data_IF_482857444663
#
_entry.id   IF_482857444663
#
_cell.length_a   1.000
_cell.length_b   1.000
_cell.length_c   1.000
_cell.angle_alpha   90.00
_cell.angle_beta   90.00
_cell.angle_gamma   90.00
#
_symmetry.space_group_name_H-M   'P 1'
#
loop_
_entity.id
_entity.type
_entity.pdbx_description
1 polymer ?
#
# COMPACT_ATOMS: atom_id res chain seq x y z
N UNK A 1 -7.75 32.37 29.24
CA UNK A 1 -7.28 32.65 27.86
C UNK A 1 -6.10 32.06 27.51
N UNK A 2 -5.50 32.17 26.29
CA UNK A 2 -4.49 31.76 26.05
C UNK A 2 -3.32 32.91 25.80
N UNK A 3 -2.52 32.58 26.24
CA UNK A 3 -1.20 33.47 25.93
C UNK A 3 -0.60 33.74 24.64
N UNK A 4 0.30 34.62 24.47
CA UNK A 4 0.93 35.43 22.84
C UNK A 4 1.48 34.05 22.71
N UNK A 5 2.05 33.26 23.12
CA UNK A 5 3.05 32.05 22.66
C UNK A 5 2.37 31.13 22.33
N UNK A 6 1.57 30.59 22.66
CA UNK A 6 0.28 29.95 22.63
C UNK A 6 -0.46 29.84 21.75
N UNK A 7 -0.80 30.83 21.63
CA UNK A 7 -1.27 31.11 19.95
C UNK A 7 -1.41 31.26 19.13
N UNK A 8 0.46 31.89 19.38
CA UNK A 8 0.87 31.69 17.91
C UNK A 8 1.24 29.94 17.35
N UNK A 9 1.38 29.18 18.86
CA UNK A 9 2.16 27.72 18.28
C UNK A 9 0.51 26.96 18.03
N UNK A 10 -0.72 27.79 18.22
CA UNK A 10 -1.39 27.31 17.96
C UNK A 10 -2.23 27.52 16.16
N UNK A 11 -2.05 28.65 16.04
CA UNK A 11 -1.67 29.35 14.51
C UNK A 11 -0.63 28.44 13.38
N UNK A 12 0.08 28.66 14.06
CA UNK A 12 1.60 27.58 13.35
C UNK A 12 1.11 26.05 13.44
N UNK A 13 0.64 25.24 13.87
CA UNK A 13 0.42 24.07 13.88
C UNK A 13 -1.03 23.78 13.34
N UNK A 14 -1.89 24.16 13.30
CA UNK A 14 -3.24 24.28 12.56
C UNK A 14 -3.26 24.79 11.04
N UNK A 15 -3.02 25.54 10.69
CA UNK A 15 -2.73 26.68 9.37
C UNK A 15 -1.31 26.13 8.66
N UNK A 16 -1.16 25.36 8.68
CA UNK A 16 0.36 24.92 8.05
C UNK A 16 0.16 23.34 7.66
N UNK A 17 0.15 22.85 6.26
CA UNK A 17 0.01 21.63 5.97
C UNK A 17 1.35 20.86 5.48
N UNK A 18 2.64 22.06 5.56
CA UNK A 18 4.03 21.52 5.09
C UNK A 18 5.48 22.08 5.76
N UNK A 19 4.91 22.60 6.95
CA UNK A 19 6.10 22.81 8.07
C UNK A 19 6.20 21.89 9.40
N UNK A 20 7.25 22.27 10.28
CA UNK A 20 7.20 21.75 11.51
C UNK A 20 5.95 22.55 12.41
N UNK A 21 5.37 21.34 12.75
CA UNK A 21 4.09 22.04 13.43
C UNK A 21 4.49 21.85 15.33
N UNK A 22 4.58 22.57 15.60
CA UNK A 22 5.18 22.88 17.03
C UNK A 22 4.46 22.32 17.80
N UNK A 23 3.08 21.97 17.85
CA UNK A 23 2.16 21.42 18.80
C UNK A 23 1.78 19.90 17.71
N UNK A 24 1.05 18.92 19.20
CA UNK A 24 0.37 18.02 18.61
C UNK A 24 -0.94 18.14 18.13
N UNK A 25 -1.99 17.04 17.42
CA UNK A 25 -3.06 17.42 17.43
C UNK A 25 -3.91 17.54 18.92
N UNK A 26 -3.25 16.64 19.71
CA UNK A 26 -4.25 16.62 21.37
C UNK A 26 -3.89 17.84 21.93
N UNK A 27 -2.33 18.52 21.65
CA UNK A 27 -1.94 19.63 22.41
C UNK A 27 -3.09 20.66 21.49
N UNK A 28 -3.18 20.82 20.58
CA UNK A 28 -4.12 21.75 19.44
C UNK A 28 -5.78 21.39 20.13
N UNK A 29 -5.99 20.22 20.28
CA UNK A 29 -6.90 19.85 21.29
C UNK A 29 -7.58 20.34 22.26
N UNK A 30 -6.57 20.38 23.10
CA UNK A 30 -6.32 20.72 24.55
C UNK A 30 -6.64 22.79 24.84
N UNK A 31 -5.99 23.04 23.67
CA UNK A 31 -6.19 24.79 23.46
C UNK A 31 -6.68 25.25 23.16
N UNK A 32 -7.81 23.95 22.30
CA UNK A 32 -9.17 24.48 21.65
C UNK A 32 -10.09 24.46 22.70
N UNK A 33 -10.17 23.57 23.73
CA UNK A 33 -10.83 22.83 24.79
C UNK A 33 -11.18 24.19 25.79
N UNK A 34 -9.65 24.57 26.07
CA UNK A 34 -9.47 26.08 26.48
C UNK A 34 -10.26 26.97 26.29
N UNK A 35 -10.37 27.77 25.06
CA UNK A 35 -11.20 28.80 24.48
C UNK A 35 -12.35 28.28 25.16
N UNK A 36 -13.01 27.24 24.12
CA UNK A 36 -14.40 26.97 24.69
C UNK A 36 -14.55 26.78 25.91
N UNK A 37 -13.98 26.44 26.63
CA UNK A 37 -14.63 26.90 28.39
C UNK A 37 -14.25 27.96 28.61
N UNK A 38 -13.73 29.05 28.22
CA UNK A 38 -13.50 30.40 28.28
C UNK A 38 -14.61 31.51 27.42
N UNK A 39 -15.49 30.60 26.72
CA UNK A 39 -16.84 30.69 26.41
C UNK A 39 -16.87 31.13 24.96
N UNK A 40 -15.65 30.97 23.83
CA UNK A 40 -15.67 31.20 22.87
C UNK A 40 -16.86 29.88 21.80
N UNK A 41 -17.28 30.45 20.73
CA UNK A 41 -18.34 29.35 19.74
C UNK A 41 -16.98 28.81 19.12
N UNK A 42 -17.12 27.64 18.36
CA UNK A 42 -16.53 26.50 17.26
C UNK A 42 -16.37 27.74 16.03
N UNK A 43 -17.48 28.57 15.68
CA UNK A 43 -16.87 29.35 14.68
C UNK A 43 -16.12 30.26 14.68
N UNK A 44 -16.41 31.16 16.08
CA UNK A 44 -15.39 32.71 16.17
C UNK A 44 -14.09 31.61 16.26
N UNK A 45 -13.31 30.47 16.77
CA UNK A 45 -12.19 29.63 17.07
C UNK A 45 -11.93 29.33 15.55
N UNK A 46 -12.66 28.81 15.29
CA UNK A 46 -12.30 28.27 13.19
C UNK A 46 -12.00 29.51 12.79
N UNK A 47 -12.77 30.60 12.60
CA UNK A 47 -12.56 32.31 12.27
C UNK A 47 -11.15 32.67 12.24
N UNK A 48 -10.88 32.33 13.83
CA UNK A 48 -9.37 32.99 14.23
C UNK A 48 -8.26 32.32 13.86
N UNK A 49 -8.39 30.99 13.49
CA UNK A 49 -7.43 30.00 13.08
C UNK A 49 -7.37 30.14 11.73
N UNK A 50 -8.34 30.46 10.73
CA UNK A 50 -7.87 30.99 9.53
C UNK A 50 -8.79 29.31 8.77
N UNK A 51 -9.41 28.34 9.82
CA UNK A 51 -10.12 27.30 9.06
C UNK A 51 -11.04 27.93 8.24
N UNK A 52 -11.72 26.95 7.19
CA UNK A 52 -12.57 27.27 6.42
C UNK A 52 -13.91 26.78 6.98
N UNK A 53 -14.24 26.05 7.63
CA UNK A 53 -15.58 26.00 8.90
C UNK A 53 -15.41 25.37 10.31
N UNK A 54 -16.60 24.96 11.13
CA UNK A 54 -16.68 24.70 12.46
C UNK A 54 -15.74 23.65 12.71
N UNK A 55 -16.04 22.37 11.52
CA UNK A 55 -16.21 20.49 11.74
C UNK A 55 -14.39 20.46 12.05
N UNK A 56 -13.49 21.47 11.55
CA UNK A 56 -12.26 20.78 11.94
C UNK A 56 -12.19 21.24 13.74
N UNK A 57 -12.53 22.09 14.47
CA UNK A 57 -12.51 22.35 15.40
C UNK A 57 -13.25 21.35 15.96
N UNK A 58 -14.48 20.68 16.00
CA UNK A 58 -15.01 19.47 16.51
C UNK A 58 -14.12 18.24 16.18
N UNK A 59 -13.59 18.18 15.22
CA UNK A 59 -12.53 17.13 14.86
C UNK A 59 -11.05 17.31 16.41
N UNK A 60 -10.96 18.18 16.14
CA UNK A 60 -9.92 18.50 17.34
C UNK A 60 -10.45 17.79 18.68
N UNK A 61 -11.79 18.53 18.95
CA UNK A 61 -12.44 18.21 20.44
C UNK A 61 -13.25 16.86 20.44
N UNK A 62 -12.91 16.17 19.09
CA UNK A 62 -13.50 14.55 19.44
C UNK A 62 -12.23 14.00 19.78
N UNK A 63 -10.66 14.37 19.53
CA UNK A 63 -9.32 13.65 19.95
C UNK A 63 -9.65 13.20 22.16
N UNK A 64 -10.06 14.53 22.27
CA UNK A 64 -10.32 14.17 23.85
C UNK A 64 -11.22 13.46 24.38
N UNK A 65 -11.87 12.76 23.64
CA UNK A 65 -12.68 11.56 23.39
C UNK A 65 -11.45 9.98 23.86
N UNK A 66 -10.55 10.28 23.12
CA UNK A 66 -9.73 9.34 23.29
C UNK A 66 -9.50 8.40 24.64
N UNK A 67 -9.00 7.34 25.11
CA UNK A 67 -8.04 7.25 26.63
C UNK A 67 -7.00 7.58 26.76
N UNK A 68 -6.71 8.12 27.84
CA UNK A 68 -5.05 8.43 27.80
C UNK A 68 -4.21 8.15 27.75
N UNK A 69 -3.70 6.09 27.73
CA UNK A 69 -3.30 5.99 26.92
C UNK A 69 -2.64 6.00 25.88
N UNK A 70 -3.74 6.73 25.21
CA UNK A 70 -4.37 6.28 23.32
C UNK A 70 -3.44 8.18 23.17
N UNK A 71 -3.55 8.84 23.31
CA UNK A 71 -3.53 10.03 23.43
C UNK A 71 -1.56 10.42 23.23
N UNK A 72 -1.08 9.99 23.92
CA UNK A 72 0.41 10.07 23.03
C UNK A 72 0.78 10.02 21.99
N UNK A 73 -0.16 8.61 21.48
CA UNK A 73 0.15 7.71 20.11
C UNK A 73 -0.39 8.99 18.92
N UNK A 74 -1.06 10.12 19.02
CA UNK A 74 -1.84 10.33 17.95
C UNK A 74 -0.44 11.36 17.38
N UNK A 75 -0.74 11.80 16.17
CA UNK A 75 0.53 12.37 15.37
C UNK A 75 -0.31 13.05 13.86
N UNK A 76 0.43 13.85 13.30
CA UNK A 76 -0.40 14.55 12.31
C UNK A 76 -0.14 13.67 10.62
N UNK A 77 0.44 12.46 11.04
CA UNK A 77 0.68 11.46 9.69
C UNK A 77 2.24 11.67 9.70
N UNK A 78 2.85 12.30 10.04
CA UNK A 78 4.47 12.15 9.35
C UNK A 78 5.48 11.01 9.87
N UNK A 79 5.29 10.30 10.84
CA UNK A 79 5.74 9.33 11.55
C UNK A 79 5.22 8.11 11.89
N UNK A 80 5.85 7.23 10.89
CA UNK A 80 5.45 5.75 10.63
C UNK A 80 5.09 5.35 11.72
N UNK A 81 5.17 5.41 12.67
CA UNK A 81 4.70 4.57 14.04
C UNK A 81 3.72 5.11 15.27
N UNK A 82 3.37 6.14 14.56
CA UNK A 82 2.19 6.41 15.51
C UNK A 82 0.65 7.07 14.80
N UNK A 83 -0.19 6.68 15.41
CA UNK A 83 -1.64 7.61 14.97
C UNK A 83 -1.87 8.30 14.06
N UNK A 84 -1.79 8.51 12.86
CA UNK A 84 -2.54 9.48 12.21
C UNK A 84 -3.95 10.09 12.78
N UNK A 85 -4.08 11.39 12.84
CA UNK A 85 -5.23 12.05 13.38
C UNK A 85 -6.49 11.32 12.92
N UNK A 86 -6.39 11.35 11.20
CA UNK A 86 -7.46 10.21 10.71
C UNK A 86 -7.82 9.08 11.45
N UNK A 87 -7.02 8.33 11.62
CA UNK A 87 -7.29 7.09 12.47
C UNK A 87 -7.22 7.42 13.53
N UNK A 88 -7.12 7.77 14.33
CA UNK A 88 -7.79 8.48 15.74
C UNK A 88 -9.00 8.74 16.32
N UNK A 89 -9.65 9.85 15.25
CA UNK A 89 -10.67 10.00 15.01
C UNK A 89 -11.54 8.93 14.92
N UNK A 90 -11.32 8.16 14.27
CA UNK A 90 -12.27 6.87 13.65
C UNK A 90 -12.62 6.14 15.24
N UNK A 91 -11.19 5.71 15.92
CA UNK A 91 -10.79 5.28 17.12
C UNK A 91 -11.80 6.26 18.71
N UNK A 92 -11.60 6.69 18.66
CA UNK A 92 -12.10 7.75 19.59
C UNK A 92 -13.52 7.59 19.72
N UNK A 93 -14.03 7.21 18.48
CA UNK A 93 -15.81 6.35 18.72
C UNK A 93 -16.27 5.27 19.39
N UNK A 94 -15.65 4.20 19.82
CA UNK A 94 -15.55 3.11 20.51
C UNK A 94 -15.05 3.74 21.88
N UNK A 95 -15.79 2.50 22.69
CA UNK A 95 -15.34 2.89 24.39
C UNK A 95 -14.08 2.34 24.67
N UNK A 96 -14.05 3.10 25.88
CA UNK A 96 -11.99 2.93 26.09
C UNK A 96 -11.15 2.26 26.15
N UNK A 97 -11.76 0.89 26.65
CA UNK A 97 -11.21 -0.51 26.49
C UNK A 97 -10.94 -0.62 25.12
N UNK A 98 -11.88 -0.64 23.74
CA UNK A 98 -12.01 -1.02 22.87
C UNK A 98 -10.50 0.15 22.41
N UNK A 99 -10.89 1.35 22.45
CA UNK A 99 -10.15 2.15 21.82
C UNK A 99 -8.24 1.50 22.32
N UNK A 100 -7.70 1.11 23.19
CA UNK A 100 -6.51 0.85 23.14
C UNK A 100 -6.40 -0.36 22.51
N UNK A 101 -6.57 -1.48 22.54
CA UNK A 101 -6.59 -2.90 21.55
C UNK A 101 -6.83 -2.56 20.19
N UNK A 102 -7.37 -1.62 19.52
CA UNK A 102 -7.48 -0.64 18.39
C UNK A 102 -6.25 -0.28 18.00
N UNK A 103 -5.87 1.05 18.92
CA UNK A 103 -4.83 1.42 19.02
C UNK A 103 -3.58 0.68 18.76
N UNK A 104 -3.76 -0.16 19.21
CA UNK A 104 -2.21 -1.61 19.22
C UNK A 104 -2.75 -2.15 17.90
N UNK A 105 -3.37 -2.69 17.63
CA UNK A 105 -3.59 -3.30 16.29
C UNK A 105 -3.26 -2.06 14.76
N UNK A 106 -3.78 -1.02 15.34
CA UNK A 106 -3.47 -0.46 14.42
C UNK A 106 -2.21 -0.37 14.07
N UNK A 107 -1.36 -0.16 14.79
CA UNK A 107 0.13 0.02 14.87
C UNK A 107 0.66 -1.30 14.46
N UNK A 108 0.20 -2.06 15.31
CA UNK A 108 1.13 -3.55 14.69
C UNK A 108 0.92 -4.02 13.46
N UNK A 109 -0.31 -4.01 12.88
CA UNK A 109 -0.72 -4.16 11.43
C UNK A 109 -0.71 -3.17 10.50
N UNK A 110 -0.11 -1.94 10.89
CA UNK A 110 -0.03 -0.86 9.94
C UNK A 110 -1.21 -0.47 9.19
N UNK A 111 -2.47 -0.65 9.93
CA UNK A 111 -3.78 0.13 9.64
C UNK A 111 -3.67 1.43 9.13
N UNK A 112 -4.24 1.24 7.54
CA UNK A 112 -4.09 2.69 7.23
C UNK A 112 -5.40 2.72 7.39
N UNK A 113 -6.19 4.49 6.87
CA UNK A 113 -7.06 4.89 7.64
C UNK A 113 -8.06 4.18 6.87
N UNK A 114 -8.49 3.40 5.94
CA UNK A 114 -9.60 2.73 5.88
C UNK A 114 -9.94 2.11 5.78
N UNK A 115 -8.62 1.23 6.11
CA UNK A 115 -8.96 -0.15 7.40
C UNK A 115 -9.00 0.07 8.62
N UNK A 116 -9.06 1.41 9.20
CA UNK A 116 -9.43 1.57 10.39
C UNK A 116 -10.70 1.94 10.44
N UNK A 117 -11.30 2.77 9.53
CA UNK A 117 -12.63 2.86 9.33
C UNK A 117 -13.53 1.82 9.59
N UNK A 118 -12.82 0.95 8.67
CA UNK A 118 -13.67 -0.72 8.35
C UNK A 118 -13.89 -1.11 9.51
N UNK A 119 -12.71 -1.51 10.33
CA UNK A 119 -12.39 -2.08 11.70
C UNK A 119 -13.51 -1.75 12.69
N UNK A 120 -13.54 0.02 12.77
CA UNK A 120 -14.66 0.57 13.67
C UNK A 120 -15.86 0.31 12.90
N UNK A 121 -16.50 0.85 12.04
CA UNK A 121 -17.59 0.08 11.16
C UNK A 121 -18.35 -0.79 11.46
N UNK A 122 -17.23 -2.07 11.35
CA UNK A 122 -17.46 -3.01 11.55
C UNK A 122 -18.21 -3.62 12.80
N UNK A 123 -16.82 -3.30 13.83
CA UNK A 123 -17.30 -2.82 15.29
C UNK A 123 -18.73 -2.60 15.62
N UNK A 124 -18.86 -1.16 15.28
CA UNK A 124 -20.41 -0.57 15.97
C UNK A 124 -21.68 -1.09 15.24
N UNK A 125 -21.18 -1.84 14.02
CA UNK A 125 -22.67 -2.82 13.26
C UNK A 125 -22.87 -4.05 14.16
N UNK A 126 -21.96 -4.76 14.02
CA UNK A 126 -21.61 -5.93 14.92
C UNK A 126 -21.76 -6.31 15.99
N UNK A 127 -21.46 -5.42 16.79
CA UNK A 127 -20.65 -5.74 18.27
C UNK A 127 -19.46 -6.66 18.67
N UNK A 128 -19.23 -7.63 17.32
CA UNK A 128 -17.97 -8.41 17.67
C UNK A 128 -17.11 -7.75 18.31
N UNK A 129 -15.96 -9.10 18.87
CA UNK A 129 -15.13 -8.18 19.66
C UNK A 129 -13.94 -7.34 18.51
N UNK A 130 -13.04 -6.47 18.30
CA UNK A 130 -12.27 -5.87 18.08
C UNK A 130 -10.78 -6.67 17.11
N UNK A 131 -10.81 -7.45 17.94
CA UNK A 131 -9.57 -8.46 17.41
C UNK A 131 -10.23 -9.15 15.87
N UNK A 132 -11.44 -9.29 16.09
CA UNK A 132 -11.95 -10.40 15.38
C UNK A 132 -12.25 -9.56 14.11
N UNK A 133 -12.43 -8.08 14.31
CA UNK A 133 -13.30 -7.04 13.27
C UNK A 133 -11.70 -6.75 12.20
N UNK A 134 -10.99 -6.49 13.05
CA UNK A 134 -9.20 -6.48 12.92
C UNK A 134 -8.99 -7.95 11.53
N UNK A 135 -8.88 -8.81 12.55
CA UNK A 135 -8.58 -10.47 11.63
C UNK A 135 -9.27 -10.03 10.30
N UNK A 136 -11.25 -10.05 10.16
CA UNK A 136 -11.60 -9.85 8.87
C UNK A 136 -11.31 -8.91 8.11
N UNK A 137 -10.77 -7.39 8.65
CA UNK A 137 -10.18 -6.45 7.66
C UNK A 137 -8.85 -6.77 6.97
N UNK A 138 -7.98 -7.50 7.71
CA UNK A 138 -6.63 -7.52 6.95
C UNK A 138 -7.07 -9.64 6.31
N UNK A 139 -7.59 -10.23 6.25
CA UNK A 139 -8.22 -11.07 5.17
C UNK A 139 -8.35 -10.10 3.87
N UNK A 140 -8.80 -9.04 3.90
CA UNK A 140 -9.13 -8.46 2.96
C UNK A 140 -8.75 -7.82 1.82
N UNK A 141 -7.09 -7.53 2.77
CA UNK A 141 -5.94 -7.19 2.37
C UNK A 141 -5.69 -7.86 0.56
N UNK A 142 -5.58 -6.65 -0.29
CA UNK A 142 -5.17 -7.59 -2.16
C UNK A 142 -3.76 -7.76 -1.92
N UNK A 143 -3.46 -8.68 -1.78
CA UNK A 143 -1.96 -9.41 -2.46
C UNK A 143 -1.64 -9.38 -3.31
N UNK A 144 -0.52 -7.92 -3.47
CA UNK A 144 0.34 -7.66 -4.87
C UNK A 144 0.77 -8.82 -4.97
N UNK A 145 0.88 -9.47 -6.48
CA UNK A 145 1.43 -10.31 -7.12
C UNK A 145 2.50 -9.66 -7.95
N UNK A 146 3.80 -9.69 -7.91
CA UNK A 146 4.83 -8.72 -9.00
C UNK A 146 5.17 -9.70 -9.68
N UNK A 147 4.84 -9.54 -10.97
CA UNK A 147 4.95 -10.46 -12.37
C UNK A 147 6.02 -9.72 -12.80
N UNK A 148 7.21 -10.89 -13.50
CA UNK A 148 8.37 -10.05 -14.09
C UNK A 148 7.63 -10.70 -15.67
N UNK A 149 7.89 -9.55 -16.69
CA UNK A 149 7.89 -9.32 -17.96
C UNK A 149 9.05 -9.61 -18.55
N UNK A 150 9.82 -10.46 -19.69
CA UNK A 150 10.92 -9.91 -20.17
C UNK A 150 10.54 -10.02 -21.48
N UNK A 151 10.98 -9.70 -22.81
CA UNK A 151 10.88 -10.04 -23.47
C UNK A 151 12.14 -9.62 -24.70
N UNK A 152 12.74 -10.82 -25.27
CA UNK A 152 13.58 -10.64 -26.39
C UNK A 152 13.16 -11.03 -27.70
N UNK A 153 13.55 -10.59 -28.84
CA UNK A 153 14.21 -10.22 -29.87
C UNK A 153 14.87 -11.87 -30.59
N UNK A 154 14.34 -12.41 -31.77
CA UNK A 154 14.72 -13.47 -32.81
C UNK A 154 15.63 -12.69 -33.32
N UNK A 155 16.85 -12.68 -33.78
CA UNK A 155 17.32 -12.60 -34.87
C UNK A 155 17.92 -12.83 -35.96
N UNK A 156 18.40 -14.42 -35.66
CA UNK A 156 17.98 -15.86 -36.59
C UNK A 156 17.25 -16.10 -37.73
N UNK A 157 17.24 -14.90 -38.89
CA UNK A 157 15.73 -15.21 -39.89
C UNK A 157 15.71 -16.38 -40.36
N UNK A 158 16.61 -17.84 -40.14
CA UNK A 158 16.19 -19.20 -40.44
C UNK A 158 15.12 -19.81 -39.45
N UNK A 159 15.40 -18.75 -37.87
CA UNK A 159 14.53 -19.40 -37.31
C UNK A 159 13.11 -18.72 -37.41
N UNK A 160 13.23 -17.26 -37.55
CA UNK A 160 11.81 -16.39 -38.25
C UNK A 160 11.04 -17.28 -38.39
N UNK A 161 11.87 -18.39 -40.05
CA UNK A 161 10.97 -18.76 -41.05
C UNK A 161 10.50 -19.84 -40.38
N UNK A 162 10.81 -20.76 -39.53
CA UNK A 162 10.29 -22.06 -39.45
C UNK A 162 9.33 -21.57 -37.81
N UNK A 163 9.81 -20.64 -37.47
CA UNK A 163 8.35 -20.07 -36.77
C UNK A 163 7.43 -19.56 -37.07
N UNK A 164 7.07 -19.36 -38.57
CA UNK A 164 5.75 -19.15 -39.16
C UNK A 164 5.17 -20.09 -39.88
N UNK A 165 5.82 -21.20 -39.97
CA UNK A 165 5.50 -22.68 -39.97
C UNK A 165 4.33 -23.23 -39.06
N UNK A 166 4.73 -23.26 -37.80
CA UNK A 166 4.43 -23.40 -36.53
C UNK A 166 3.02 -22.79 -36.02
N UNK A 167 2.02 -23.42 -35.52
CA UNK A 167 0.57 -22.80 -34.93
C UNK A 167 1.27 -22.22 -33.37
N UNK A 168 0.39 -21.15 -33.20
CA UNK A 168 1.20 -20.25 -32.07
C UNK A 168 1.34 -21.52 -30.91
N UNK A 169 0.52 -22.60 -30.29
CA UNK A 169 0.35 -23.21 -29.46
C UNK A 169 1.76 -24.30 -29.79
N UNK A 170 2.13 -24.66 -30.66
CA UNK A 170 3.62 -25.42 -30.92
C UNK A 170 4.93 -24.25 -30.65
N UNK A 171 4.66 -23.31 -30.89
CA UNK A 171 5.85 -22.10 -30.83
C UNK A 171 5.73 -22.11 -29.12
N UNK A 172 4.59 -21.79 -28.41
CA UNK A 172 4.46 -21.51 -27.04
C UNK A 172 5.66 -22.68 -26.63
N UNK A 173 5.00 -24.17 -26.94
CA UNK A 173 5.38 -24.88 -26.11
C UNK A 173 7.09 -25.20 -26.90
N UNK A 174 7.25 -25.39 -27.50
CA UNK A 174 9.41 -24.72 -28.43
C UNK A 174 9.66 -24.36 -27.10
N UNK A 175 8.91 -23.24 -26.92
CA UNK A 175 9.39 -22.10 -25.75
C UNK A 175 9.91 -22.76 -24.55
N UNK A 176 8.43 -23.03 -24.23
CA UNK A 176 8.59 -23.84 -22.72
C UNK A 176 9.44 -24.72 -22.55
N UNK A 177 9.52 -25.88 -23.84
CA UNK A 177 11.03 -26.86 -23.59
C UNK A 177 12.25 -26.40 -23.92
N UNK A 178 12.51 -25.30 -24.39
CA UNK A 178 13.88 -24.31 -24.02
C UNK A 178 14.19 -24.04 -23.52
N UNK A 179 12.98 -23.15 -22.70
CA UNK A 179 13.06 -22.60 -20.84
C UNK A 179 13.32 -24.24 -20.17
N UNK A 180 13.01 -24.79 -20.41
CA UNK A 180 13.13 -26.18 -19.21
C UNK A 180 14.73 -26.43 -19.33
N UNK A 181 15.08 -26.55 -20.89
CA UNK A 181 16.37 -27.60 -20.81
C UNK A 181 17.41 -26.30 -20.59
N UNK A 182 17.16 -25.13 -19.92
CA UNK A 182 17.73 -23.95 -19.53
C UNK A 182 17.52 -23.86 -18.12
N UNK A 183 16.92 -24.50 -17.31
CA UNK A 183 16.68 -24.98 -16.21
C UNK A 183 15.36 -23.86 -15.32
N UNK A 184 14.59 -22.90 -16.35
CA UNK A 184 13.50 -22.42 -15.83
C UNK A 184 12.56 -22.98 -16.35
N UNK A 185 11.96 -23.13 -15.31
CA UNK A 185 10.11 -23.46 -15.11
C UNK A 185 9.17 -22.49 -14.46
N UNK A 186 7.58 -23.30 -14.54
CA UNK A 186 6.63 -21.86 -13.99
C UNK A 186 6.61 -20.62 -14.61
N UNK A 187 6.84 -20.59 -15.56
CA UNK A 187 6.66 -19.18 -16.85
C UNK A 187 5.70 -19.70 -17.71
N UNK A 188 4.97 -18.52 -17.68
CA UNK A 188 4.35 -18.24 -18.88
C UNK A 188 4.61 -17.60 -20.20
N UNK A 189 4.73 -18.82 -21.30
CA UNK A 189 5.61 -18.43 -22.01
C UNK A 189 4.36 -17.50 -23.70
N UNK A 190 4.95 -16.91 -24.57
CA UNK A 190 4.53 -16.49 -25.64
C UNK A 190 5.53 -16.32 -26.52
N UNK A 191 5.59 -17.12 -28.08
CA UNK A 191 6.87 -17.54 -28.76
C UNK A 191 6.03 -16.71 -30.17
N UNK A 192 6.80 -15.71 -30.90
CA UNK A 192 6.54 -14.87 -32.16
C UNK A 192 7.58 -15.01 -32.83
N UNK A 193 7.31 -14.98 -34.35
CA UNK A 193 8.60 -15.29 -35.01
C UNK A 193 9.71 -14.19 -34.78
N UNK A 194 9.30 -13.16 -34.51
CA UNK A 194 10.38 -11.90 -34.21
C UNK A 194 10.67 -11.43 -32.78
N UNK A 195 10.17 -12.57 -31.83
CA UNK A 195 9.97 -12.04 -30.23
C UNK A 195 9.31 -13.25 -29.63
N UNK A 196 10.10 -13.45 -28.71
CA UNK A 196 9.54 -13.86 -27.36
C UNK A 196 9.29 -13.21 -26.30
N UNK A 197 8.16 -13.63 -25.05
CA UNK A 197 7.98 -12.88 -23.89
C UNK A 197 7.69 -14.23 -23.38
N UNK A 198 8.44 -14.26 -22.09
CA UNK A 198 8.26 -14.95 -20.64
C UNK A 198 8.13 -13.90 -19.40
N UNK A 199 6.69 -14.41 -18.86
CA UNK A 199 6.16 -13.94 -18.19
C UNK A 199 6.32 -14.68 -16.63
N UNK A 200 6.58 -14.06 -15.54
CA UNK A 200 6.92 -15.33 -14.29
C UNK A 200 6.89 -14.52 -12.65
N UNK A 201 6.86 -15.09 -12.01
CA UNK A 201 7.29 -14.43 -10.31
C UNK A 201 9.16 -14.05 -10.42
N UNK A 202 9.38 -13.16 -9.51
CA UNK A 202 10.67 -12.75 -9.08
C UNK A 202 11.76 -14.00 -9.55
N UNK A 203 11.75 -15.04 -9.17
CA UNK A 203 12.76 -16.40 -9.10
C UNK A 203 12.74 -16.70 -10.55
N UNK A 204 11.75 -16.38 -11.20
CA UNK A 204 11.78 -16.75 -12.57
C UNK A 204 12.87 -15.60 -13.43
N UNK A 205 12.56 -14.34 -13.26
CA UNK A 205 12.81 -13.65 -13.88
C UNK A 205 14.63 -13.28 -13.31
N UNK A 206 14.82 -13.73 -12.27
CA UNK A 206 15.94 -13.71 -11.71
C UNK A 206 16.69 -14.77 -12.74
N UNK A 207 16.39 -16.40 -12.52
CA UNK A 207 16.57 -17.33 -13.54
C UNK A 207 16.99 -16.80 -15.02
N UNK A 208 16.31 -16.08 -15.28
CA UNK A 208 16.76 -15.59 -17.12
C UNK A 208 17.56 -14.85 -17.11
N UNK A 209 17.45 -13.78 -16.11
CA UNK A 209 18.75 -12.62 -15.92
C UNK A 209 20.01 -13.29 -15.76
N UNK A 210 20.00 -14.48 -15.06
CA UNK A 210 21.20 -15.27 -14.88
C UNK A 210 22.18 -15.96 -16.01
N UNK A 211 21.47 -15.80 -17.35
CA UNK A 211 21.65 -16.79 -18.05
C UNK A 211 23.14 -16.40 -18.82
N UNK A 212 23.66 -16.75 -19.35
CA UNK A 212 25.13 -16.17 -20.01
C UNK A 212 24.98 -16.82 -21.40
N UNK A 213 25.31 -16.30 -22.40
CA UNK A 213 26.20 -14.87 -22.59
C UNK A 213 25.34 -13.64 -22.12
N UNK A 214 23.86 -13.87 -22.92
CA UNK A 214 22.89 -12.94 -22.29
C UNK A 214 21.59 -13.52 -22.26
N UNK A 215 20.54 -13.56 -21.79
CA UNK A 215 19.37 -14.29 -21.92
C UNK A 215 18.38 -14.51 -22.96
N UNK A 216 18.98 -13.21 -24.40
CA UNK A 216 18.40 -13.18 -25.50
C UNK A 216 18.91 -14.60 -26.31
N UNK A 217 20.22 -14.55 -26.43
CA UNK A 217 21.16 -15.25 -27.07
C UNK A 217 21.01 -16.84 -26.61
N UNK A 218 20.93 -16.83 -25.24
CA UNK A 218 20.41 -18.27 -24.67
C UNK A 218 19.48 -19.00 -25.04
N UNK A 219 18.13 -17.91 -24.79
CA UNK A 219 16.87 -18.63 -25.45
C UNK A 219 16.90 -18.86 -26.92
N UNK A 220 17.33 -18.22 -27.77
CA UNK A 220 17.73 -17.81 -29.01
C UNK A 220 17.95 -19.35 -29.44
N UNK A 221 19.56 -19.46 -28.89
CA UNK A 221 20.37 -20.78 -29.30
C UNK A 221 19.37 -21.75 -28.63
N UNK A 222 18.09 -22.19 -27.81
CA UNK A 222 17.93 -23.15 -27.02
C UNK A 222 16.99 -23.69 -28.03
N UNK A 223 16.16 -22.37 -28.49
CA UNK A 223 14.72 -22.76 -30.04
C UNK A 223 15.87 -23.42 -30.71
N UNK A 224 16.30 -22.82 -31.23
CA UNK A 224 17.28 -23.28 -32.67
C UNK A 224 17.80 -24.94 -32.35
N UNK A 225 18.35 -24.80 -31.21
CA UNK A 225 18.51 -26.39 -30.83
C UNK A 225 17.87 -27.46 -31.00
N UNK A 226 16.34 -27.12 -30.27
CA UNK A 226 15.61 -28.12 -30.33
C UNK A 226 14.41 -28.02 -32.06
N UNK A 227 14.76 -26.86 -32.77
CA UNK A 227 14.14 -26.68 -34.00
C UNK A 227 15.07 -27.85 -34.69
N UNK A 228 16.36 -28.10 -34.42
CA UNK A 228 17.24 -28.72 -35.58
C UNK A 228 17.77 -30.26 -34.88
N UNK A 229 16.44 -30.52 -33.60
CA UNK A 229 16.52 -31.97 -32.91
C UNK A 229 15.25 -32.17 -33.28
N UNK A 230 14.51 -31.97 -34.21
CA UNK A 230 13.64 -32.59 -34.98
C UNK A 230 12.19 -32.19 -33.93
N UNK A 231 12.13 -31.18 -33.49
CA UNK A 231 10.86 -30.70 -32.76
C UNK A 231 9.65 -31.37 -33.31
N UNK A 232 9.15 -32.58 -33.15
CA UNK A 232 7.22 -32.81 -33.75
C UNK A 232 6.65 -32.56 -32.75
N UNK A 233 5.73 -31.34 -33.76
CA UNK A 233 4.60 -30.84 -33.02
C UNK A 233 3.93 -32.13 -32.30
N UNK A 234 3.15 -31.85 -31.52
CA UNK A 234 2.42 -32.87 -30.85
C UNK A 234 0.72 -32.57 -31.16
#
# INVERSE_FOLDING_TARGET
>A
MLDGAEWRNLLLSVGTHQGSRPLSPIEVAEFIQRLVRAGETKATIASKLHLNDASMVAKFLTLLNLAEDVRPLVDWGSKQKLLSMSSALEIARLPENEQIALSAAVLKHQLNKSETQQVVQLKLRTGRQVGACVDQTLAMRPTITVREVLVGAIQDESVQHALLQLVQTDRDELLRRSLLGLGISGAAVRLQPKRFVISGSQQVGDQVRSLQPDFEQAVCQAIQQNLCNGYAPS
#
